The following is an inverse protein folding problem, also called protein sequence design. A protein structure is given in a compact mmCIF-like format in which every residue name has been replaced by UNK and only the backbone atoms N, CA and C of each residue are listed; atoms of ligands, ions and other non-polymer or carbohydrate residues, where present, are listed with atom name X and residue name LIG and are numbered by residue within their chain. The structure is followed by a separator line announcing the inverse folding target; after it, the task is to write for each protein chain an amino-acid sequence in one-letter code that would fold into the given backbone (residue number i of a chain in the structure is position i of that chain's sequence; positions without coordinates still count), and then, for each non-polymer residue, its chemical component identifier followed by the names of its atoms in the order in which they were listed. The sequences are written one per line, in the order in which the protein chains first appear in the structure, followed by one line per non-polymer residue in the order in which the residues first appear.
data_IF_975795266433
#
_entry.id   IF_975795266433
#
_cell.length_a   1.000
_cell.length_b   1.000
_cell.length_c   1.000
_cell.angle_alpha   90.00
_cell.angle_beta   90.00
_cell.angle_gamma   90.00
#
_symmetry.space_group_name_H-M   'P 1'
#
loop_
_entity.id
_entity.type
_entity.pdbx_description
1 polymer ?
#
# COMPACT_ATOMS: atom_id res chain seq x y z
N UNK A 1 -24.02 -17.22 5.92
CA UNK A 1 -24.18 -15.76 5.44
C UNK A 1 -22.68 -15.78 4.86
N UNK A 2 -21.40 -15.91 5.79
CA UNK A 2 -20.26 -15.48 4.72
C UNK A 2 -20.08 -15.84 3.41
N UNK A 3 -20.34 -17.17 3.05
CA UNK A 3 -20.73 -17.61 1.93
C UNK A 3 -21.41 -16.93 0.65
N UNK A 4 -22.53 -16.47 1.26
CA UNK A 4 -23.47 -15.94 0.15
C UNK A 4 -22.36 -14.38 -0.08
N UNK A 5 -21.73 -13.82 0.94
CA UNK A 5 -21.21 -12.80 0.47
C UNK A 5 -19.99 -12.73 -0.40
N UNK A 6 -19.47 -14.15 -0.17
CA UNK A 6 -18.09 -14.14 -1.12
C UNK A 6 -18.77 -14.78 -2.24
N UNK A 7 -20.04 -15.38 -2.72
CA UNK A 7 -20.96 -15.31 -4.06
C UNK A 7 -21.21 -13.68 -4.54
N UNK A 8 -21.79 -12.70 -3.80
CA UNK A 8 -21.77 -11.35 -4.04
C UNK A 8 -20.35 -10.89 -4.48
N UNK A 9 -19.09 -11.31 -4.47
CA UNK A 9 -18.10 -10.85 -4.49
C UNK A 9 -17.51 -11.22 -5.57
N UNK A 10 -17.95 -12.77 -5.94
CA UNK A 10 -17.86 -13.33 -7.32
C UNK A 10 -18.42 -12.46 -8.01
N UNK A 11 -19.81 -12.27 -8.32
CA UNK A 11 -20.61 -11.76 -9.24
C UNK A 11 -20.01 -10.10 -9.47
N UNK A 12 -20.18 -9.30 -8.51
CA UNK A 12 -19.20 -8.10 -8.79
C UNK A 12 -18.02 -8.28 -9.54
N UNK A 13 -17.34 -9.05 -9.34
CA UNK A 13 -15.41 -9.18 -9.92
C UNK A 13 -16.04 -9.66 -11.65
N UNK A 14 -17.12 -10.26 -11.79
CA UNK A 14 -17.37 -10.68 -13.31
C UNK A 14 -18.09 -9.62 -13.75
N UNK A 15 -18.65 -8.69 -12.66
CA UNK A 15 -19.32 -7.20 -13.46
C UNK A 15 -18.54 -6.49 -13.52
N UNK A 16 -17.38 -6.40 -12.68
CA UNK A 16 -16.20 -5.78 -13.31
C UNK A 16 -16.38 -4.07 -11.83
N UNK A 17 -17.42 -4.59 -11.08
CA UNK A 17 -17.30 -3.53 -9.85
C UNK A 17 -17.07 -4.20 -8.87
N UNK A 18 -15.13 -2.80 -8.54
CA UNK A 18 -14.33 -3.21 -7.50
C UNK A 18 -15.11 -3.05 -6.37
N UNK A 19 -15.72 -1.60 -6.24
CA UNK A 19 -16.19 -1.42 -5.04
C UNK A 19 -17.26 -2.72 -4.23
N UNK A 20 -18.02 -2.99 -5.39
CA UNK A 20 -19.07 -3.67 -4.49
C UNK A 20 -18.43 -5.07 -4.58
N UNK A 21 -17.18 -5.82 -5.14
CA UNK A 21 -16.35 -6.77 -5.10
C UNK A 21 -16.14 -6.73 -3.26
N UNK A 22 -14.81 -6.28 -2.85
CA UNK A 22 -14.43 -5.27 -2.10
C UNK A 22 -15.23 -5.02 -0.57
N UNK A 23 -16.26 -4.31 -0.99
CA UNK A 23 -17.38 -4.45 0.30
C UNK A 23 -17.70 -5.44 0.94
N UNK A 24 -18.06 -6.68 -0.49
CA UNK A 24 -19.04 -7.87 -0.03
C UNK A 24 -18.01 -9.13 0.81
N UNK A 25 -16.61 -8.55 0.37
CA UNK A 25 -15.22 -9.37 1.38
C UNK A 25 -14.97 -8.58 2.68
N UNK A 26 -15.06 -7.36 2.61
CA UNK A 26 -14.88 -6.74 4.08
C UNK A 26 -16.36 -7.58 4.75
N UNK A 27 -16.46 -7.40 4.22
CA UNK A 27 -18.46 -7.87 5.06
C UNK A 27 -18.00 -9.03 5.57
N UNK A 28 -17.64 -10.30 4.29
CA UNK A 28 -17.64 -11.57 4.84
C UNK A 28 -16.24 -11.45 5.67
N UNK A 29 -15.18 -10.97 6.19
CA UNK A 29 -14.18 -10.56 6.84
C UNK A 29 -14.72 -10.33 8.45
N UNK A 30 -15.94 -9.41 8.58
CA UNK A 30 -15.99 -8.58 9.84
C UNK A 30 -17.27 -9.96 10.02
N UNK A 31 -17.72 -10.52 8.83
CA UNK A 31 -18.77 -11.71 9.52
C UNK A 31 -18.06 -12.77 10.52
N UNK A 32 -16.62 -12.86 9.73
CA UNK A 32 -16.06 -14.53 10.14
C UNK A 32 -15.44 -13.71 11.50
N UNK A 33 -14.86 -12.40 11.56
CA UNK A 33 -14.06 -12.16 12.90
C UNK A 33 -14.80 -11.97 13.93
N UNK A 34 -16.64 -12.00 13.71
CA UNK A 34 -17.34 -11.52 14.94
C UNK A 34 -16.84 -12.48 16.11
N UNK A 35 -17.20 -11.99 17.34
CA UNK A 35 -16.70 -12.94 18.52
C UNK A 35 -18.14 -13.47 19.12
N UNK A 36 -19.13 -13.65 18.50
CA UNK A 36 -20.37 -14.73 18.69
C UNK A 36 -19.77 -15.67 18.08
N UNK A 37 -19.11 -16.45 17.24
CA UNK A 37 -19.27 -17.54 16.01
C UNK A 37 -18.26 -18.48 17.69
N UNK A 38 -19.16 -18.96 18.22
CA UNK A 38 -19.04 -20.48 19.01
C UNK A 38 -19.01 -21.72 17.97
N UNK A 39 -18.12 -21.58 17.29
CA UNK A 39 -17.71 -22.60 16.40
C UNK A 39 -16.59 -23.25 17.04
N UNK A 40 -16.51 -24.41 17.13
CA UNK A 40 -14.95 -25.53 17.10
C UNK A 40 -14.76 -25.61 15.63
N UNK A 41 -14.57 -24.55 14.93
CA UNK A 41 -14.03 -24.54 13.71
C UNK A 41 -13.48 -23.08 13.49
N UNK A 42 -12.09 -22.56 12.65
CA UNK A 42 -11.81 -20.71 12.44
C UNK A 42 -12.39 -20.61 11.26
N UNK A 43 -13.85 -19.82 11.75
CA UNK A 43 -14.55 -19.26 10.19
C UNK A 43 -13.21 -18.04 9.22
N UNK A 44 -12.35 -17.79 9.74
CA UNK A 44 -11.30 -16.98 9.34
C UNK A 44 -10.41 -17.42 8.37
N UNK A 45 -9.71 -18.69 8.68
CA UNK A 45 -9.05 -19.41 7.71
C UNK A 45 -9.57 -20.25 6.67
N UNK A 46 -10.99 -20.55 7.09
CA UNK A 46 -12.23 -21.03 6.11
C UNK A 46 -11.87 -20.17 4.50
N UNK A 47 -12.24 -18.76 5.00
CA UNK A 47 -12.61 -17.99 4.35
C UNK A 47 -11.21 -17.25 3.79
N UNK A 48 -10.03 -17.43 4.00
CA UNK A 48 -8.70 -16.83 3.94
C UNK A 48 -8.70 -18.12 2.44
N UNK A 49 -8.73 -19.53 2.92
CA UNK A 49 -8.41 -20.42 1.94
C UNK A 49 -9.52 -20.28 0.74
N UNK A 50 -10.31 -20.47 0.89
CA UNK A 50 -11.53 -20.18 -0.11
C UNK A 50 -11.31 -18.52 -0.99
N UNK A 51 -11.10 -17.92 -0.35
CA UNK A 51 -10.75 -16.61 -1.09
C UNK A 51 -9.49 -16.95 -1.84
N UNK A 52 -8.29 -17.58 -1.32
CA UNK A 52 -7.04 -18.17 -2.30
C UNK A 52 -8.18 -18.91 -3.33
N UNK A 53 -8.70 -19.94 -3.26
CA UNK A 53 -9.13 -20.98 -4.14
C UNK A 53 -9.70 -20.00 -5.54
N UNK A 54 -10.47 -18.96 -5.07
CA UNK A 54 -11.36 -17.95 -5.67
C UNK A 54 -10.48 -17.43 -6.69
N UNK A 55 -8.80 -16.77 -5.91
CA UNK A 55 -8.14 -16.05 -6.93
C UNK A 55 -7.75 -16.92 -7.64
N UNK A 56 -7.28 -18.07 -6.96
CA UNK A 56 -6.50 -19.22 -8.05
C UNK A 56 -7.44 -19.28 -9.24
N UNK A 57 -8.54 -19.17 -9.14
CA UNK A 57 -9.51 -19.35 -10.84
C UNK A 57 -10.26 -18.50 -11.35
N UNK A 58 -9.26 -17.06 -10.99
CA UNK A 58 -9.63 -15.87 -11.70
C UNK A 58 -10.66 -15.40 -11.46
N UNK A 59 -11.85 -15.53 -10.52
CA UNK A 59 -13.00 -15.61 -10.13
C UNK A 59 -12.93 -14.31 -9.11
N UNK A 60 -11.99 -13.98 -8.67
CA UNK A 60 -11.76 -12.37 -7.58
C UNK A 60 -10.83 -12.25 -8.17
N UNK A 61 -10.14 -10.52 -8.13
CA UNK A 61 -9.11 -10.13 -8.68
C UNK A 61 -7.74 -10.72 -7.66
N UNK A 62 -6.95 -10.69 -7.92
CA UNK A 62 -5.51 -11.08 -7.77
C UNK A 62 -4.71 -9.58 -7.22
N UNK A 63 -4.58 -9.05 -6.74
CA UNK A 63 -3.69 -7.67 -6.01
C UNK A 63 -2.86 -8.15 -5.06
N UNK A 64 -1.75 -7.47 -5.45
CA UNK A 64 -0.62 -8.01 -4.15
C UNK A 64 -0.33 -6.72 -3.24
N UNK A 65 -0.79 -7.26 -1.96
CA UNK A 65 -0.65 -6.57 -0.85
C UNK A 65 0.91 -5.67 -0.79
N UNK A 66 0.70 -4.03 -0.94
CA UNK A 66 2.07 -3.51 -0.32
C UNK A 66 2.40 -3.65 0.83
N UNK A 67 1.68 -3.19 1.48
CA UNK A 67 1.67 -2.59 3.36
C UNK A 67 0.29 -2.48 3.95
N UNK A 68 0.58 -2.09 5.05
CA UNK A 68 -0.84 -1.98 5.90
C UNK A 68 -0.17 -0.35 6.65
N UNK A 69 -0.89 0.37 7.13
CA UNK A 69 -0.81 1.61 7.60
C UNK A 69 -1.90 2.05 9.26
N UNK A 70 -2.08 1.11 10.25
CA UNK A 70 -2.98 1.33 10.93
C UNK A 70 -3.85 0.32 10.37
N UNK A 71 -5.34 1.50 10.40
CA UNK A 71 -6.74 0.71 9.41
C UNK A 71 -6.30 0.62 8.33
N UNK A 72 -5.54 1.11 7.21
CA UNK A 72 -5.29 1.67 6.08
C UNK A 72 -4.43 0.63 6.02
N UNK A 73 -4.80 -0.37 4.50
CA UNK A 73 -4.48 -1.37 3.57
C UNK A 73 -4.04 -0.94 2.15
N UNK A 74 -2.71 -1.05 2.38
CA UNK A 74 -2.63 -0.64 0.88
C UNK A 74 -2.37 -1.69 0.04
N UNK A 75 -2.62 -1.68 -1.42
CA UNK A 75 -2.67 -2.74 -2.44
C UNK A 75 -2.30 -2.26 -4.04
N UNK A 76 -1.98 -2.92 -4.89
CA UNK A 76 -1.27 -2.69 -5.80
C UNK A 76 -2.19 -1.56 -6.80
N UNK A 77 -3.28 -1.95 -7.20
CA UNK A 77 -4.53 -1.64 -7.05
C UNK A 77 -5.60 -1.05 -6.65
N UNK A 78 -5.25 -0.74 -5.61
CA UNK A 78 -6.66 -0.15 -4.48
C UNK A 78 -6.02 0.32 -2.96
N UNK A 79 -6.49 1.17 -2.28
CA UNK A 79 -6.42 1.64 -1.09
C UNK A 79 -7.67 1.53 -0.06
N UNK A 80 -7.58 0.23 0.61
CA UNK A 80 -8.78 -0.15 1.77
C UNK A 80 -8.70 1.04 2.86
N UNK A 81 -9.35 2.01 3.34
CA UNK A 81 -9.73 2.71 4.55
C UNK A 81 -10.63 1.63 5.38
N UNK A 82 -10.19 0.82 6.68
CA UNK A 82 -11.47 0.45 7.80
C UNK A 82 -11.40 2.00 8.53
N UNK A 83 -12.11 2.40 7.98
CA UNK A 83 -12.70 3.69 9.18
C UNK A 83 -13.52 3.05 10.41
N UNK A 84 -13.50 3.31 11.46
CA UNK A 84 -14.92 3.15 12.63
C UNK A 84 -16.22 3.30 12.10
N UNK A 85 -17.18 2.31 12.18
CA UNK A 85 -18.68 2.75 11.98
C UNK A 85 -19.45 4.12 11.95
N UNK A 86 -19.07 4.69 13.14
CA UNK A 86 -19.00 5.85 13.37
C UNK A 86 -18.68 7.33 12.72
N UNK A 87 -17.24 6.67 11.66
CA UNK A 87 -16.95 7.78 10.65
C UNK A 87 -16.57 7.39 9.29
N UNK A 88 -17.48 6.75 8.84
CA UNK A 88 -17.74 5.90 7.34
C UNK A 88 -18.09 4.46 6.90
N UNK A 89 -17.50 3.21 7.49
CA UNK A 89 -17.36 2.16 7.79
C UNK A 89 -15.93 1.78 6.79
N UNK A 90 -15.77 0.89 6.05
CA UNK A 90 -14.70 0.59 4.92
C UNK A 90 -14.93 1.20 3.66
N UNK A 91 -14.34 1.54 3.19
CA UNK A 91 -13.74 2.66 1.93
C UNK A 91 -12.84 2.33 1.22
N UNK A 92 -12.83 1.71 0.05
CA UNK A 92 -12.29 0.98 -1.16
C UNK A 92 -12.30 2.46 -1.66
N UNK A 93 -11.03 2.44 -2.38
CA UNK A 93 -10.26 3.53 -3.42
C UNK A 93 -9.48 2.83 -4.08
N UNK A 94 -9.89 3.22 -5.60
CA UNK A 94 -8.80 2.64 -6.85
C UNK A 94 -7.85 3.31 -6.78
N UNK A 95 -5.86 3.04 -6.90
CA UNK A 95 -5.03 3.49 -7.04
C UNK A 95 -5.05 3.86 -8.33
N UNK A 96 -4.62 5.30 -8.63
CA UNK A 96 -4.60 6.17 -9.63
C UNK A 96 -3.11 6.32 -9.88
N UNK A 97 -3.11 6.79 -11.09
CA UNK A 97 -1.59 7.27 -11.94
C UNK A 97 -1.20 8.44 -10.85
N UNK A 98 -1.83 9.04 -10.19
CA UNK A 98 -1.55 10.42 -9.28
C UNK A 98 -2.07 10.18 -7.63
N UNK A 99 -2.23 9.08 -7.56
CA UNK A 99 -1.51 8.78 -6.22
C UNK A 99 0.18 8.68 -5.66
N UNK A 100 0.07 9.11 -4.68
CA UNK A 100 1.18 9.82 -3.66
C UNK A 100 1.25 9.50 -2.24
N UNK A 101 2.01 8.75 -2.18
CA UNK A 101 2.29 8.44 -0.76
C UNK A 101 3.67 9.04 -0.17
N UNK A 102 3.71 9.71 1.18
CA UNK A 102 4.63 9.84 2.18
C UNK A 102 4.58 9.78 3.71
N UNK A 103 6.01 9.13 3.98
CA UNK A 103 6.48 9.63 5.56
C UNK A 103 6.86 10.44 6.09
N UNK A 104 6.63 11.45 7.22
CA UNK A 104 6.43 12.51 7.83
C UNK A 104 7.03 11.97 9.01
N UNK A 105 8.08 12.50 9.58
CA UNK A 105 8.88 12.42 11.23
C UNK A 105 8.94 13.72 11.53
N UNK A 106 8.25 13.85 12.79
CA UNK A 106 8.74 14.91 13.60
C UNK A 106 8.95 15.14 15.07
N UNK A 107 9.67 15.59 16.01
CA UNK A 107 9.52 15.62 17.19
C UNK A 107 10.88 15.61 17.58
N UNK A 108 11.38 15.43 19.09
CA UNK A 108 12.84 14.88 19.83
C UNK A 108 12.55 14.19 20.69
N UNK A 109 13.44 13.19 21.32
CA UNK A 109 13.28 12.65 22.62
C UNK A 109 14.49 13.20 23.44
N UNK A 110 14.06 13.91 24.63
CA UNK A 110 14.54 14.65 25.73
C UNK A 110 14.52 14.25 26.80
N UNK A 111 15.42 14.08 27.62
CA UNK A 111 15.73 13.41 28.96
C UNK A 111 15.65 14.30 29.87
N UNK A 112 15.38 14.80 30.62
CA UNK A 112 15.80 15.85 31.66
C UNK A 112 15.47 15.32 32.87
N UNK A 113 16.68 14.95 33.64
CA UNK A 113 16.70 14.65 34.84
C UNK A 113 16.96 15.64 35.88
N UNK A 114 16.57 15.73 36.79
CA UNK A 114 16.22 16.45 38.05
C UNK A 114 16.81 16.16 39.26
N UNK A 115 18.23 16.62 39.88
CA UNK A 115 18.45 16.52 41.32
C UNK A 115 17.34 16.83 42.13
N UNK A 116 16.91 15.56 42.68
CA UNK A 116 15.52 16.33 43.88
C UNK A 116 16.52 17.25 45.17
N UNK A 117 16.34 18.31 45.19
CA UNK A 117 16.58 19.37 45.85
C UNK A 117 16.81 18.38 47.49
N UNK A 118 15.78 18.12 48.07
CA UNK A 118 16.14 17.25 49.23
C UNK A 118 17.24 16.31 49.53
N UNK A 119 18.35 15.99 48.77
CA UNK A 119 19.72 15.74 48.53
C UNK A 119 20.36 16.06 49.49
N UNK A 120 20.76 17.86 48.95
CA UNK A 120 21.73 18.24 49.29
C UNK A 120 21.72 18.84 50.95
N UNK A 121 20.76 18.40 51.52
CA UNK A 121 20.23 18.81 53.33
C UNK A 121 20.81 17.46 54.01
N UNK A 122 20.93 16.34 53.10
CA UNK A 122 21.21 15.30 54.10
C UNK A 122 22.91 14.85 53.18
N UNK A 123 23.63 15.89 52.53
CA UNK A 123 24.88 15.98 52.76
C UNK A 123 25.96 16.53 53.71
N UNK A 124 25.20 17.20 54.65
CA UNK A 124 26.08 17.76 55.61
C UNK A 124 26.28 16.90 56.46
N UNK A 125 27.40 16.13 56.35
CA UNK A 125 28.63 16.03 57.44
C UNK A 125 27.50 15.23 58.96
N UNK A 126 27.47 13.89 59.07
CA UNK A 126 27.64 13.54 60.27
C UNK A 126 28.70 12.31 60.35
N UNK A 127 29.53 12.66 60.82
CA UNK A 127 30.68 11.91 60.84
C UNK A 127 30.38 10.40 61.58
N UNK A 128 30.15 9.46 60.49
CA UNK A 128 30.56 8.09 61.68
C UNK A 128 29.41 7.33 61.07
N UNK A 129 28.49 7.06 59.88
CA UNK A 129 27.80 6.18 59.75
C UNK A 129 27.59 5.81 58.51
N UNK A 130 27.97 4.64 58.12
CA UNK A 130 27.75 3.73 57.01
C UNK A 130 27.17 3.82 55.90
N UNK A 131 28.30 4.01 54.77
CA UNK A 131 27.60 3.50 53.14
C UNK A 131 26.24 3.16 52.93
N UNK A 132 25.10 3.94 52.79
CA UNK A 132 23.94 3.92 52.58
C UNK A 132 24.35 3.29 50.83
N UNK A 133 23.77 2.18 50.17
CA UNK A 133 23.79 2.21 49.31
C UNK A 133 22.50 2.69 48.67
N UNK A 134 22.09 4.07 48.31
CA UNK A 134 21.40 4.93 48.19
C UNK A 134 21.64 5.22 46.71
N UNK A 135 22.72 5.21 46.08
CA UNK A 135 23.02 6.05 44.65
C UNK A 135 22.17 6.16 43.65
N UNK A 136 21.23 5.26 43.00
CA UNK A 136 20.98 4.73 42.20
C UNK A 136 19.35 5.19 41.84
N UNK A 137 18.84 6.24 42.18
CA UNK A 137 17.16 6.49 41.34
C UNK A 137 17.24 8.24 41.65
N UNK A 138 18.24 8.49 40.50
CA UNK A 138 17.65 9.55 40.18
C UNK A 138 16.47 9.72 39.20
N UNK A 139 15.61 10.53 39.33
CA UNK A 139 14.36 10.90 38.92
C UNK A 139 13.89 11.73 37.24
N UNK A 140 14.89 10.65 36.41
CA UNK A 140 15.08 10.81 34.94
C UNK A 140 13.32 10.89 34.59
N UNK A 141 12.94 11.94 33.42
CA UNK A 141 11.88 12.04 33.21
C UNK A 141 12.12 12.32 31.79
N UNK A 142 11.60 11.39 30.96
CA UNK A 142 12.26 11.15 29.35
C UNK A 142 10.37 11.80 29.00
N UNK A 143 11.34 13.19 28.34
CA UNK A 143 10.13 13.32 27.20
C UNK A 143 9.70 12.93 25.74
N UNK A 144 9.22 12.03 25.65
CA UNK A 144 9.17 11.53 23.95
C UNK A 144 7.74 12.68 23.44
N UNK A 145 8.64 13.33 22.30
CA UNK A 145 7.74 14.08 21.45
C UNK A 145 7.41 13.67 19.50
N UNK A 146 8.01 12.31 19.59
CA UNK A 146 8.50 11.63 18.34
C UNK A 146 7.07 11.71 18.21
N UNK A 147 6.96 11.81 16.54
CA UNK A 147 5.57 11.63 15.59
C UNK A 147 6.12 11.38 14.30
N UNK A 148 5.56 10.06 14.18
CA UNK A 148 5.47 10.06 12.98
C UNK A 148 3.97 9.71 12.01
N UNK A 149 4.21 10.24 10.60
CA UNK A 149 2.99 10.91 9.88
C UNK A 149 2.75 9.69 8.67
N UNK A 150 1.87 9.08 7.88
CA UNK A 150 1.98 8.36 6.50
C UNK A 150 0.80 9.29 5.86
N UNK A 151 0.80 9.67 5.34
CA UNK A 151 0.14 10.67 4.33
C UNK A 151 0.34 9.71 2.83
N UNK A 152 -1.12 9.69 2.51
CA UNK A 152 -1.51 9.20 1.18
C UNK A 152 -2.56 10.32 0.40
N UNK A 153 -2.24 11.00 -0.69
CA UNK A 153 -2.79 11.48 -1.35
C UNK A 153 -3.15 11.36 -2.75
N UNK A 154 -4.14 11.66 -2.98
CA UNK A 154 -4.61 11.32 -4.85
C UNK A 154 -5.71 12.75 -5.11
N UNK A 155 -6.01 12.50 -6.14
CA UNK A 155 -6.86 14.21 -6.61
C UNK A 155 -7.51 14.35 -6.12
N UNK A 156 -8.84 13.77 -5.81
CA UNK A 156 -9.98 13.42 -4.93
C UNK A 156 -10.32 13.76 -3.38
N UNK A 157 -8.90 12.85 -2.64
CA UNK A 157 -8.99 12.66 -1.62
C UNK A 157 -7.17 12.79 -0.98
N UNK A 158 -7.46 12.94 0.20
CA UNK A 158 -5.93 12.73 1.12
C UNK A 158 -6.38 11.99 2.12
N UNK A 159 -5.39 11.32 3.12
CA UNK A 159 -5.94 10.78 4.72
C UNK A 159 -4.43 11.13 5.12
N UNK A 160 -4.52 11.52 6.54
CA UNK A 160 -3.05 11.58 6.98
C UNK A 160 -3.29 10.76 8.05
N UNK A 161 -2.21 9.38 8.69
CA UNK A 161 -2.56 8.45 9.67
C UNK A 161 -1.28 9.08 10.51
N UNK A 162 -1.67 9.03 11.52
CA UNK A 162 -0.51 9.19 12.81
C UNK A 162 -0.63 7.83 13.43
N UNK A 163 1.05 7.61 13.37
CA UNK A 163 1.53 6.08 13.57
C UNK A 163 2.00 6.57 14.97
N UNK A 164 2.07 5.68 16.11
CA UNK A 164 3.05 5.58 17.11
C UNK A 164 4.76 4.98 16.72
N UNK A 165 5.64 6.01 17.01
CA UNK A 165 6.68 5.80 16.73
C UNK A 165 7.64 4.99 17.46
N UNK A 166 6.96 4.24 18.32
CA UNK A 166 7.31 2.87 19.21
C UNK A 166 7.15 1.76 18.91
N UNK A 167 5.58 1.46 18.65
CA UNK A 167 5.13 0.80 17.82
C UNK A 167 5.44 0.15 16.18
N UNK A 168 6.02 0.91 15.40
CA UNK A 168 5.96 1.20 13.94
C UNK A 168 7.35 1.72 13.44
N UNK A 169 8.19 0.98 12.45
CA UNK A 169 9.48 1.32 12.23
C UNK A 169 8.98 2.05 11.11
N UNK A 170 9.91 3.48 11.12
CA UNK A 170 9.53 4.21 10.19
C UNK A 170 10.00 3.90 8.82
N UNK A 171 11.17 3.01 9.34
CA UNK A 171 11.88 2.32 7.52
C UNK A 171 11.08 1.75 6.63
N UNK A 172 10.07 0.97 7.80
CA UNK A 172 9.63 -0.17 6.91
C UNK A 172 8.39 0.83 6.09
N UNK A 173 7.78 1.95 7.05
CA UNK A 173 6.80 2.56 6.16
C UNK A 173 7.17 3.29 5.05
N UNK A 174 8.60 3.77 5.20
CA UNK A 174 9.24 4.34 3.76
C UNK A 174 9.18 3.62 2.93
N UNK A 175 9.21 2.19 2.92
CA UNK A 175 9.32 1.25 2.24
C UNK A 175 7.92 1.05 1.25
N UNK A 176 7.39 0.98 2.23
CA UNK A 176 5.41 0.85 1.85
C UNK A 176 5.03 2.52 1.30
N UNK A 177 5.71 3.33 1.57
CA UNK A 177 5.36 4.53 0.99
C UNK A 177 6.15 4.93 -0.42
N UNK A 178 7.27 4.20 -0.92
CA UNK A 178 8.29 3.64 -2.15
C UNK A 178 7.57 3.13 -2.88
N UNK A 179 7.18 1.67 -2.30
CA UNK A 179 6.21 1.06 -3.58
C UNK A 179 4.81 1.24 -4.02
N UNK A 180 4.25 1.61 -2.65
CA UNK A 180 3.13 2.35 -3.14
C UNK A 180 3.06 3.30 -4.47
N UNK A 181 4.19 4.32 -4.37
CA UNK A 181 4.09 5.64 -5.25
C UNK A 181 4.97 4.46 -6.77
N UNK A 182 5.59 3.79 -6.63
CA UNK A 182 5.86 2.57 -7.89
C UNK A 182 4.78 2.10 -8.47
N UNK A 183 3.82 1.45 -7.36
CA UNK A 183 2.90 1.06 -7.84
C UNK A 183 1.62 1.52 -8.79
N UNK A 184 1.44 2.98 -8.68
CA UNK A 184 0.68 4.13 -8.81
C UNK A 184 1.69 4.40 -10.03
N UNK A 185 2.70 4.34 -10.23
CA UNK A 185 3.90 4.87 -11.64
C UNK A 185 3.54 3.49 -12.56
N UNK A 186 3.05 2.28 -12.12
CA UNK A 186 2.85 1.90 -12.98
C UNK A 186 1.54 1.81 -13.52
N UNK A 187 0.56 1.76 -13.36
CA UNK A 187 -0.82 2.14 -13.88
C UNK A 187 -0.70 3.26 -14.77
N UNK A 188 0.29 4.33 -14.55
CA UNK A 188 0.51 6.02 -15.53
C UNK A 188 1.49 5.11 -16.56
N UNK A 189 2.19 3.81 -16.72
CA UNK A 189 3.23 2.72 -17.56
C UNK A 189 1.77 2.27 -18.46
N UNK A 190 0.65 1.63 -18.20
CA UNK A 190 -0.12 0.88 -18.88
C UNK A 190 -1.33 2.41 -19.71
N UNK A 191 -0.67 3.12 -20.63
CA UNK A 191 -1.83 2.87 -22.27
C UNK A 191 -1.50 1.97 -22.54
N UNK A 192 -2.38 1.62 -23.57
CA UNK A 192 -1.96 0.77 -24.58
C UNK A 192 -1.17 1.62 -25.41
N UNK A 193 0.41 1.71 -25.35
CA UNK A 193 0.79 1.92 -26.40
C UNK A 193 1.37 0.79 -27.27
N UNK A 194 1.14 0.37 -28.46
CA UNK A 194 1.95 -0.78 -29.27
C UNK A 194 2.66 0.02 -29.66
N UNK A 195 3.54 1.00 -29.22
CA UNK A 195 4.88 1.93 -30.03
C UNK A 195 5.89 1.56 -29.19
N UNK A 196 5.63 1.00 -28.09
CA UNK A 196 7.47 0.93 -27.42
C UNK A 196 8.51 -0.08 -28.16
N UNK A 197 7.89 -0.90 -28.87
CA UNK A 197 9.11 -1.69 -29.99
C UNK A 197 9.53 -0.60 -30.69
N UNK A 198 10.69 -0.49 -30.42
CA UNK A 198 11.32 0.41 -31.74
C UNK A 198 10.75 -0.47 -33.18
N UNK A 199 10.46 0.41 -33.76
CA UNK A 199 9.79 -0.03 -35.16
C UNK A 199 10.58 -0.60 -36.08
N UNK A 200 11.32 -1.28 -35.63
CA UNK A 200 12.63 -1.99 -36.35
C UNK A 200 13.60 -2.77 -36.13
N UNK A 201 12.38 -3.60 -34.81
CA UNK A 201 13.00 -4.91 -34.39
C UNK A 201 12.31 -5.75 -34.62
N UNK A 202 12.78 -7.17 -35.88
CA UNK A 202 12.21 -8.29 -35.92
C UNK A 202 12.88 -8.55 -37.35
N UNK A 203 12.60 -9.79 -37.78
CA UNK A 203 12.74 -10.22 -39.54
C UNK A 203 12.30 -9.56 -40.07
N UNK A 204 12.66 -9.56 -41.89
CA UNK A 204 12.74 -8.33 -42.51
C UNK A 204 11.29 -8.74 -43.28
N UNK A 205 10.62 -9.82 -43.00
CA UNK A 205 9.12 -10.31 -43.68
C UNK A 205 8.31 -9.38 -42.50
N UNK A 206 8.30 -9.28 -41.26
CA UNK A 206 7.66 -8.79 -40.18
C UNK A 206 7.69 -7.02 -40.34
N UNK A 207 9.09 -6.83 -40.71
CA UNK A 207 9.02 -5.38 -40.86
C UNK A 207 7.97 -4.71 -42.42
N UNK A 208 8.52 -5.62 -42.94
CA UNK A 208 7.15 -5.59 -44.48
C UNK A 208 5.90 -5.26 -43.48
N UNK A 209 5.56 -6.37 -43.11
CA UNK A 209 4.17 -6.58 -42.49
C UNK A 209 3.45 -5.83 -41.90
N UNK A 210 4.03 -5.49 -40.98
CA UNK A 210 3.84 -3.64 -39.88
C UNK A 210 3.87 -2.65 -40.70
N UNK A 211 4.86 -2.14 -41.87
CA UNK A 211 4.52 -1.38 -42.47
C UNK A 211 3.51 -1.58 -43.76
N UNK A 212 3.26 -2.27 -44.23
CA UNK A 212 1.28 -2.91 -44.60
C UNK A 212 0.58 -2.36 -43.93
N UNK A 213 0.37 -2.92 -43.17
CA UNK A 213 -0.73 -2.69 -41.38
C UNK A 213 -0.49 -1.34 -41.26
N UNK A 214 0.86 -0.06 -41.15
CA UNK A 214 0.76 1.14 -41.26
C UNK A 214 0.08 2.00 -42.34
N UNK A 215 0.23 1.24 -43.66
CA UNK A 215 -0.42 2.21 -44.37
C UNK A 215 -2.03 1.62 -45.25
N UNK A 216 -2.20 0.81 -44.21
CA UNK A 216 -3.67 0.50 -44.40
C UNK A 216 -4.43 1.07 -43.50
N UNK A 217 -3.54 1.55 -42.10
CA UNK A 217 -4.96 2.22 -41.33
C UNK A 217 -4.28 3.97 -41.65
N UNK A 218 -4.03 4.02 -42.61
CA UNK A 218 -3.38 5.86 -43.13
C UNK A 218 -2.67 6.65 -42.21
N UNK A 219 -1.92 6.18 -41.53
CA UNK A 219 -0.90 6.65 -40.05
C UNK A 219 -0.03 7.45 -41.47
N UNK A 220 0.56 6.67 -42.72
CA UNK A 220 1.35 6.96 -43.38
C UNK A 220 0.92 7.37 -44.79
N UNK A 221 1.77 8.38 -45.40
CA UNK A 221 2.02 8.65 -47.12
C UNK A 221 1.98 7.54 -47.82
N UNK A 222 1.63 7.41 -49.05
CA UNK A 222 2.02 6.54 -50.36
C UNK A 222 3.69 6.70 -50.61
N UNK A 223 4.06 8.30 -50.72
CA UNK A 223 5.24 8.43 -50.84
C UNK A 223 6.24 7.73 -49.53
N UNK A 224 6.07 7.91 -48.39
CA UNK A 224 6.81 7.41 -47.39
C UNK A 224 6.86 5.76 -47.16
N UNK A 225 5.70 5.26 -48.11
CA UNK A 225 5.60 3.89 -47.59
C UNK A 225 6.53 2.97 -48.79
N UNK A 226 6.76 3.72 -50.13
CA UNK A 226 7.63 3.19 -51.11
C UNK A 226 9.01 3.81 -50.55
N UNK A 227 9.61 4.46 -50.12
CA UNK A 227 10.90 4.77 -49.68
C UNK A 227 11.18 3.96 -48.50
N UNK A 228 10.79 3.61 -47.52
CA UNK A 228 10.64 2.23 -46.40
C UNK A 228 10.42 0.85 -46.92
N UNK A 229 9.84 1.01 -48.01
CA UNK A 229 9.71 -0.27 -48.64
C UNK A 229 11.24 -0.82 -49.41
N UNK A 230 11.35 -0.04 -50.38
CA UNK A 230 12.60 0.09 -50.94
C UNK A 230 13.81 -0.01 -49.59
N UNK A 231 13.54 0.35 -49.54
CA UNK A 231 15.22 0.50 -48.22
C UNK A 231 15.22 -0.95 -47.40
N UNK A 232 14.08 -1.71 -47.31
CA UNK A 232 14.17 -2.82 -46.59
C UNK A 232 14.56 -4.23 -47.52
N UNK A 233 14.00 -4.06 -48.46
CA UNK A 233 14.29 -4.83 -50.23
C UNK A 233 15.86 -4.79 -50.66
N UNK A 234 16.33 -3.55 -50.06
CA UNK A 234 17.85 -3.36 -50.27
C UNK A 234 18.84 -3.64 -49.17
N UNK A 235 18.33 -4.20 -48.22
CA UNK A 235 18.58 -4.96 -47.23
C UNK A 235 18.87 -6.11 -46.95
N UNK A 236 18.50 -6.85 -47.84
CA UNK A 236 18.04 -8.35 -48.32
C UNK A 236 18.85 -8.85 -49.53
#
# INVERSE_FOLDING_TARGET
MIFKKLEAAKTAAREGDIEAEETALAEAFNLADSPHSNHSWNPLQILEKEIERLTHQRLIRKSNLIGFADTTYIWEDRIIVFDPPQQGGTVVRLMSPGTHAEVMTEGQLSTTSRPTLTRMALGSVLPGSALIPGLVFQKTQVHDSRRLFFTIEQEDWAKIIELDPNLTDPGAMRQVALEANLAAKRLQKEPNDPESEPPWQGDERQRLEKLTKLFESGLISTSEYEEKRASIIEEI
#
